data_IF_041444477182
#
_entry.id   IF_041444477182
#
_cell.length_a   1.000
_cell.length_b   1.000
_cell.length_c   1.000
_cell.angle_alpha   90.00
_cell.angle_beta   90.00
_cell.angle_gamma   90.00
#
_symmetry.space_group_name_H-M   'P 1'
#
loop_
_entity.id
_entity.type
_entity.pdbx_description
1 polymer ?
#
# COMPACT_ATOMS: atom_id res chain seq x y z
N UNK A 1 24.12 -13.45 -6.46
CA UNK A 1 22.43 -12.88 -6.10
C UNK A 1 22.73 -11.81 -6.11
N UNK A 2 21.23 -10.76 -7.00
CA UNK A 2 21.12 -9.61 -6.37
C UNK A 2 20.81 -9.30 -4.91
N UNK A 3 21.16 -8.02 -4.69
CA UNK A 3 20.78 -7.48 -3.70
C UNK A 3 19.72 -7.77 -2.68
N UNK A 4 19.21 -8.18 -1.56
CA UNK A 4 17.99 -7.60 -1.20
C UNK A 4 17.24 -6.97 -1.46
N UNK A 5 15.80 -6.70 -1.76
CA UNK A 5 15.31 -5.44 -1.55
C UNK A 5 15.17 -4.13 -0.71
N UNK A 6 16.09 -2.80 -1.06
CA UNK A 6 16.24 -1.99 0.75
C UNK A 6 14.30 -1.62 0.80
N UNK A 7 14.28 -1.69 2.07
CA UNK A 7 13.50 -1.13 2.71
C UNK A 7 13.73 0.32 3.48
N UNK A 8 12.68 0.67 2.61
CA UNK A 8 12.37 2.62 3.23
C UNK A 8 11.47 2.62 4.04
N UNK A 9 11.88 4.08 4.77
CA UNK A 9 11.10 4.12 6.13
C UNK A 9 9.68 4.73 5.74
N UNK A 10 8.99 3.90 6.83
CA UNK A 10 7.67 4.87 7.09
C UNK A 10 7.12 6.49 6.98
N UNK A 11 6.23 6.68 5.70
CA UNK A 11 5.87 7.64 6.03
C UNK A 11 3.96 8.07 6.60
N UNK A 12 3.57 8.82 7.14
CA UNK A 12 2.80 8.96 7.43
C UNK A 12 1.86 10.05 6.59
N UNK A 13 0.51 9.99 6.56
CA UNK A 13 -0.31 10.81 5.62
C UNK A 13 -0.60 12.06 6.89
N UNK A 14 -0.58 13.24 6.59
CA UNK A 14 -1.02 14.13 7.25
C UNK A 14 -2.20 14.43 7.93
N UNK A 15 -2.94 14.97 8.77
CA UNK A 15 -3.93 14.18 10.13
C UNK A 15 -5.29 14.46 9.53
N UNK A 16 -5.75 13.06 9.04
CA UNK A 16 -7.12 12.74 8.68
C UNK A 16 -7.50 11.48 9.77
N UNK A 17 -8.11 11.80 10.84
CA UNK A 17 -8.21 10.71 11.80
C UNK A 17 -10.20 10.44 11.00
N UNK A 18 -9.85 8.88 10.96
CA UNK A 18 -10.49 7.72 10.85
C UNK A 18 -11.21 7.06 11.86
N UNK A 19 -12.16 7.62 12.74
CA UNK A 19 -12.58 6.66 13.65
C UNK A 19 -13.47 5.84 13.65
N UNK A 20 -13.74 5.44 12.52
CA UNK A 20 -15.09 4.06 11.43
C UNK A 20 -14.25 3.39 10.90
N UNK A 21 -12.78 3.38 11.04
CA UNK A 21 -11.69 2.62 10.02
C UNK A 21 -11.24 1.43 11.64
N UNK A 22 -12.18 0.69 11.81
CA UNK A 22 -11.52 -0.60 12.75
C UNK A 22 -10.57 -1.67 12.24
N UNK A 23 -9.16 -1.86 13.17
CA UNK A 23 -8.12 -2.60 12.98
C UNK A 23 -8.72 -3.79 12.19
N UNK A 24 -9.72 -4.79 12.74
CA UNK A 24 -10.31 -5.85 11.72
C UNK A 24 -10.69 -6.18 10.60
N UNK A 25 -11.93 -4.42 10.40
CA UNK A 25 -11.87 -4.73 8.80
C UNK A 25 -11.18 -3.83 8.09
N UNK A 26 -10.01 -3.01 8.11
CA UNK A 26 -8.47 -2.85 7.35
C UNK A 26 -7.94 -4.21 7.23
N UNK A 27 -7.74 -4.93 8.28
CA UNK A 27 -6.79 -6.24 7.95
C UNK A 27 -7.75 -7.19 6.92
N UNK A 28 -9.10 -7.19 6.94
CA UNK A 28 -9.73 -8.12 5.96
C UNK A 28 -9.60 -7.59 4.60
N UNK A 29 -9.97 -6.17 4.43
CA UNK A 29 -9.61 -5.86 3.43
C UNK A 29 -8.23 -5.65 3.04
N UNK A 30 -7.05 -5.52 3.29
CA UNK A 30 -5.71 -5.85 2.92
C UNK A 30 -5.87 -6.99 2.36
N UNK A 31 -6.24 -8.21 3.28
CA UNK A 31 -5.97 -9.83 2.85
C UNK A 31 -6.98 -9.97 1.81
N UNK A 32 -7.79 -9.17 1.49
CA UNK A 32 -8.79 -9.81 -0.04
C UNK A 32 -7.93 -8.96 -0.84
N UNK A 33 -7.63 -7.68 -0.73
CA UNK A 33 -6.75 -7.50 -1.50
C UNK A 33 -5.40 -7.99 -1.97
N UNK A 34 -5.02 -8.12 -1.18
CA UNK A 34 -3.43 -8.81 -1.50
C UNK A 34 -4.23 -10.40 -2.39
N UNK A 35 -5.08 -11.17 -1.58
CA UNK A 35 -5.38 -12.27 -2.50
C UNK A 35 -5.89 -12.31 -4.02
N UNK A 36 -6.43 -11.21 -3.96
CA UNK A 36 -7.21 -11.23 -5.16
C UNK A 36 -6.94 -10.24 -6.13
N UNK A 37 -5.91 -9.02 -6.01
CA UNK A 37 -5.65 -8.48 -7.35
C UNK A 37 -3.94 -8.24 -6.60
N UNK A 38 -3.02 -9.00 -5.95
CA UNK A 38 -1.82 -8.47 -5.94
C UNK A 38 -0.82 -9.76 -6.08
N UNK A 39 -1.58 -10.95 -6.03
CA UNK A 39 -1.39 -12.58 -5.87
C UNK A 39 -0.65 -12.66 -6.98
N UNK A 40 1.15 -13.49 -6.82
CA UNK A 40 1.91 -14.35 -7.55
C UNK A 40 2.55 -13.72 -8.73
N UNK A 41 2.42 -12.34 -9.37
CA UNK A 41 2.84 -11.86 -10.80
C UNK A 41 4.11 -11.21 -10.10
N UNK A 42 5.63 -11.42 -10.82
CA UNK A 42 6.19 -10.36 -10.82
C UNK A 42 6.10 -9.28 -11.49
N UNK A 43 6.48 -7.73 -11.50
CA UNK A 43 6.19 -6.40 -11.92
C UNK A 43 7.44 -5.67 -11.78
N UNK A 44 7.43 -5.15 -13.14
CA UNK A 44 8.52 -4.27 -13.37
C UNK A 44 8.55 -2.83 -13.52
N UNK A 45 9.46 -2.14 -14.06
CA UNK A 45 9.18 -0.71 -14.25
C UNK A 45 7.91 -0.05 -14.88
N UNK A 46 7.64 -0.89 -15.75
CA UNK A 46 6.44 -0.88 -17.04
C UNK A 46 5.09 -1.13 -15.91
N UNK A 47 4.92 -1.58 -15.16
CA UNK A 47 3.83 -1.66 -13.77
C UNK A 47 3.43 -0.18 -13.14
N UNK A 48 2.10 0.40 -14.22
CA UNK A 48 1.67 1.55 -14.20
C UNK A 48 0.67 1.71 -13.00
N UNK A 49 0.93 0.65 -11.98
CA UNK A 49 0.10 0.47 -10.63
C UNK A 49 -0.73 0.06 -10.22
N UNK A 50 -1.49 -0.14 -9.23
CA UNK A 50 -2.52 -0.65 -8.82
C UNK A 50 -3.28 0.02 -7.74
N UNK A 51 -4.60 0.87 -7.87
CA UNK A 51 -5.24 1.10 -6.63
C UNK A 51 -6.70 -0.11 -6.73
N UNK A 52 -6.72 -0.07 -5.64
CA UNK A 52 -7.70 -1.18 -4.96
C UNK A 52 -8.71 -0.65 -3.92
N UNK A 53 -9.99 -0.15 -3.84
CA UNK A 53 -11.09 0.39 -3.16
C UNK A 53 -11.64 -0.81 -2.60
N UNK A 54 -12.37 -0.51 -1.32
CA UNK A 54 -13.81 -1.14 -0.75
C UNK A 54 -14.65 -0.74 -1.66
N UNK A 55 -16.10 -0.89 -1.83
CA UNK A 55 -17.45 -0.70 -2.02
C UNK A 55 -17.60 0.10 -0.86
N UNK A 56 -18.34 1.73 -1.11
CA UNK A 56 -18.95 1.83 0.01
C UNK A 56 -19.75 1.37 1.14
N UNK A 57 -19.65 1.79 2.44
CA UNK A 57 -20.21 0.83 3.22
C UNK A 57 -20.20 -0.83 3.96
N UNK A 58 -19.54 -1.71 3.19
CA UNK A 58 -19.11 -3.11 3.25
C UNK A 58 -18.51 -3.33 4.40
N UNK A 59 -17.37 -2.35 4.65
CA UNK A 59 -16.11 -2.51 5.92
C UNK A 59 -16.25 -1.02 6.71
N UNK A 60 -17.86 -0.24 6.99
CA UNK A 60 -17.43 0.53 7.82
C UNK A 60 -17.20 2.48 6.80
N UNK A 61 -16.14 2.27 6.55
CA UNK A 61 -15.21 3.59 5.58
C UNK A 61 -14.97 2.81 4.35
N UNK A 62 -14.78 4.30 3.16
CA UNK A 62 -13.80 3.96 1.94
C UNK A 62 -12.51 3.80 2.78
N UNK A 63 -11.79 2.96 1.91
CA UNK A 63 -10.27 2.58 2.48
C UNK A 63 -9.62 1.60 0.95
N UNK A 64 -8.28 1.87 0.80
CA UNK A 64 -7.76 2.20 -0.33
C UNK A 64 -6.10 1.80 -0.21
N UNK A 65 -6.08 0.78 -1.03
CA UNK A 65 -4.49 0.55 -1.48
C UNK A 65 -3.91 0.18 -2.38
N UNK A 66 -3.08 1.22 -2.58
CA UNK A 66 -2.09 1.53 -3.95
C UNK A 66 -0.89 0.30 -3.66
N UNK A 67 -0.24 0.39 -4.96
CA UNK A 67 0.52 -0.37 -4.94
C UNK A 67 1.28 0.23 -6.06
N UNK A 68 2.68 0.53 -6.57
CA UNK A 68 3.12 1.54 -7.85
C UNK A 68 4.98 1.00 -7.51
N UNK A 69 5.12 1.05 -9.17
CA UNK A 69 6.50 1.35 -8.94
C UNK A 69 7.18 2.40 -8.52
N UNK A 70 8.22 2.45 -8.13
CA UNK A 70 8.77 4.14 -7.66
C UNK A 70 9.84 4.06 -9.20
N UNK A 71 10.22 5.41 -9.25
CA UNK A 71 10.90 6.57 -10.36
C UNK A 71 12.27 6.00 -9.60
N UNK A 72 13.52 5.94 -10.47
CA UNK A 72 14.77 5.78 -10.37
C UNK A 72 15.12 4.01 -9.65
N UNK A 73 14.86 3.16 -10.33
CA UNK A 73 14.50 2.10 -10.05
C UNK A 73 14.44 0.98 -11.40
N UNK A 74 14.78 1.67 -12.65
CA UNK A 74 14.97 1.25 -14.78
C UNK A 74 15.93 0.31 -14.35
N UNK A 75 16.75 0.03 -13.23
CA UNK A 75 17.62 -1.35 -13.48
C UNK A 75 17.29 -2.41 -12.98
N UNK A 76 16.04 -2.36 -12.01
CA UNK A 76 15.62 -3.82 -11.43
C UNK A 76 14.41 -4.61 -11.76
N UNK A 77 15.06 -6.04 -12.35
CA UNK A 77 14.01 -6.69 -13.53
C UNK A 77 13.20 -7.03 -13.02
N UNK A 78 12.85 -7.11 -11.88
CA UNK A 78 11.08 -7.25 -11.70
C UNK A 78 11.15 -7.34 -9.80
N UNK A 79 10.28 -7.22 -9.26
CA UNK A 79 9.51 -7.67 -7.95
C UNK A 79 8.16 -8.21 -7.78
N UNK A 80 8.06 -8.99 -7.10
CA UNK A 80 6.54 -9.60 -6.73
C UNK A 80 5.86 -8.66 -5.67
N UNK A 81 4.73 -8.80 -5.79
CA UNK A 81 3.44 -8.00 -5.45
C UNK A 81 3.16 -8.57 -4.15
N UNK A 82 3.51 -9.64 -4.43
CA UNK A 82 2.51 -10.66 -2.98
C UNK A 82 3.91 -11.15 -1.53
N UNK A 83 4.82 -10.49 -1.98
CA UNK A 83 6.33 -10.93 -1.70
C UNK A 83 7.63 -9.77 -1.63
N UNK A 84 7.15 -8.51 -2.00
CA UNK A 84 8.38 -7.37 -2.24
C UNK A 84 9.82 -7.19 -1.93
N UNK A 85 10.04 -8.66 -0.61
CA UNK A 85 11.04 -8.79 0.33
C UNK A 85 11.18 -10.15 0.81
N UNK A 86 12.26 -10.62 2.07
CA UNK A 86 11.80 -11.29 2.54
C UNK A 86 10.68 -11.74 3.37
N UNK A 87 9.82 -13.26 3.65
CA UNK A 87 8.76 -13.37 3.42
C UNK A 87 8.01 -12.78 4.69
N UNK A 88 8.49 -12.52 5.63
CA UNK A 88 7.99 -11.92 7.16
C UNK A 88 9.16 -10.74 7.21
N UNK A 89 9.12 -9.90 7.22
CA UNK A 89 7.99 -8.63 7.90
C UNK A 89 6.89 -8.46 6.72
N UNK A 90 7.38 -8.79 5.24
CA UNK A 90 7.20 -7.93 4.36
C UNK A 90 6.44 -8.44 3.54
N UNK A 91 5.48 -9.70 3.41
CA UNK A 91 4.23 -9.85 2.68
C UNK A 91 3.43 -8.78 2.69
N UNK A 92 2.77 -9.20 1.69
CA UNK A 92 1.88 -7.73 1.16
C UNK A 92 0.78 -7.58 2.09
N UNK A 93 -0.04 -8.20 2.94
CA UNK A 93 -0.70 -7.75 3.64
C UNK A 93 -0.77 -6.83 4.75
N UNK A 94 0.42 -7.59 5.44
CA UNK A 94 1.43 -7.03 6.49
C UNK A 94 1.98 -5.53 6.22
N UNK A 95 2.43 -5.40 5.15
CA UNK A 95 2.94 -3.77 4.75
C UNK A 95 1.69 -2.53 4.83
N UNK A 96 0.76 -2.54 4.47
CA UNK A 96 -0.38 -1.80 4.47
C UNK A 96 -1.07 -1.61 5.64
N UNK A 97 -1.22 -3.24 6.29
CA UNK A 97 -1.46 -3.04 7.82
C UNK A 97 -0.50 -2.14 8.61
N UNK A 98 0.59 -2.00 8.68
CA UNK A 98 1.74 -1.75 9.24
C UNK A 98 1.66 -0.06 8.77
N UNK A 99 1.31 0.40 7.91
CA UNK A 99 0.98 1.65 7.20
C UNK A 99 -0.39 2.41 7.73
N UNK A 100 -1.23 1.40 8.23
CA UNK A 100 -2.16 1.46 8.80
C UNK A 100 -1.72 1.72 10.60
N UNK A 101 -1.54 0.61 11.41
CA UNK A 101 -1.22 0.68 12.60
C UNK A 101 -0.13 1.99 13.70
N UNK A 102 1.29 1.85 12.49
CA UNK A 102 2.16 2.45 13.34
C UNK A 102 1.74 4.14 12.70
N UNK A 103 1.33 4.20 11.69
CA UNK A 103 0.92 5.84 11.55
C UNK A 103 -0.40 5.78 12.40
N UNK A 104 -0.31 6.01 13.73
CA UNK A 104 -1.10 6.50 14.87
C UNK A 104 -1.82 8.09 14.42
N UNK A 105 -2.71 8.27 13.09
CA UNK A 105 -2.78 9.46 12.88
C UNK A 105 -4.39 9.47 13.04
N UNK A 106 -4.73 8.65 13.84
CA UNK A 106 -6.40 8.27 13.51
C UNK A 106 -6.90 7.59 12.16
N UNK A 107 -6.04 6.44 11.45
CA UNK A 107 -6.38 5.26 10.56
C UNK A 107 -6.54 5.79 9.40
N UNK A 108 -5.81 7.50 9.22
CA UNK A 108 -5.57 7.94 7.66
C UNK A 108 -4.47 7.03 6.93
N UNK A 109 -3.41 6.78 7.97
CA UNK A 109 -2.76 5.45 7.13
C UNK A 109 -1.49 6.40 6.65
N UNK A 110 -0.66 5.71 5.28
CA UNK A 110 0.62 6.17 5.14
C UNK A 110 1.10 5.32 3.96
N UNK A 111 2.57 5.09 3.86
CA UNK A 111 3.29 4.19 3.06
C UNK A 111 4.41 4.12 3.28
N UNK A 112 4.64 2.81 2.42
CA UNK A 112 6.69 2.50 2.77
C UNK A 112 6.82 1.90 1.17
N UNK A 113 8.05 1.85 1.44
CA UNK A 113 8.61 1.39 0.10
C UNK A 113 9.35 0.45 0.33
N UNK A 114 9.22 -0.90 -0.40
CA UNK A 114 10.18 -2.09 -0.46
C UNK A 114 10.85 -2.31 -1.78
N UNK A 115 11.76 -2.35 -1.69
CA UNK A 115 12.80 -2.12 -2.94
C UNK A 115 12.14 -1.13 -4.07
N UNK A 116 11.61 -1.25 -5.23
CA UNK A 116 11.19 -0.71 -6.17
C UNK A 116 9.52 -0.64 -6.39
N UNK A 117 8.65 -1.25 -4.94
CA UNK A 117 7.24 -0.90 -4.86
C UNK A 117 6.98 -0.26 -3.84
N UNK A 118 6.43 1.10 -3.95
CA UNK A 118 5.53 1.39 -2.43
C UNK A 118 3.91 0.87 -2.66
N UNK A 119 4.12 0.88 -1.08
CA UNK A 119 2.72 0.17 -0.66
C UNK A 119 2.13 1.58 0.14
N UNK A 120 1.32 1.84 -0.33
CA UNK A 120 0.11 3.05 0.07
C UNK A 120 -1.23 2.57 1.27
N UNK A 121 -1.53 2.67 2.10
CA UNK A 121 -2.83 2.50 2.94
C UNK A 121 -3.24 3.93 3.11
N UNK A 122 -4.51 4.28 2.53
CA UNK A 122 -5.32 5.84 3.36
C UNK A 122 -6.76 5.14 3.68
N UNK A 123 -7.27 5.75 4.39
CA UNK A 123 -9.02 5.71 4.56
C UNK A 123 -9.25 7.48 4.24
N UNK A 124 -10.84 6.84 3.88
CA UNK A 124 -11.74 7.96 3.21
C UNK A 124 -11.11 8.18 1.76
N UNK A 125 -12.24 9.57 1.57
CA UNK A 125 -11.91 10.09 0.03
C UNK A 125 -10.87 11.37 -0.36
N UNK A 126 -9.49 10.31 0.54
CA UNK A 126 -8.34 10.96 0.04
C UNK A 126 -8.39 10.35 -1.40
N UNK A 127 -8.69 11.36 -2.31
CA UNK A 127 -8.09 11.06 -4.07
C UNK A 127 -7.64 12.23 -3.71
N UNK A 128 -6.42 11.76 -4.49
CA UNK A 128 -5.16 12.78 -4.73
C UNK A 128 -5.77 14.08 -5.03
N UNK A 129 -5.78 14.95 -4.14
CA UNK A 129 -6.13 16.48 -4.61
C UNK A 129 -4.38 17.08 -4.83
N UNK A 130 -4.25 16.73 -5.76
CA UNK A 130 -2.84 17.22 -6.99
C UNK A 130 -3.77 17.28 -8.50
N UNK A 131 -4.88 18.15 -8.56
CA UNK A 131 -4.56 18.46 -9.97
C UNK A 131 -4.50 20.56 -9.94
N UNK A 132 -3.39 20.57 -9.04
CA UNK A 132 -2.87 22.45 -9.69
C UNK A 132 -2.93 21.66 -11.13
N UNK A 133 -3.80 22.37 -12.21
CA UNK A 133 -3.70 22.64 -13.48
C UNK A 133 -4.70 23.13 -13.86
N UNK A 134 -5.32 24.45 -14.47
CA UNK A 134 -6.06 24.90 -14.96
C UNK A 134 -7.06 25.44 -14.44
#
# INVERSE_FOLDING_TARGET
MPAPPKIGDQECYQPYKHKDVKKKDQWNFVLDICRSKLDGQPVDKNYGGVRCSNPPGLWGSFMHVEVSWVDGCEDYENQKLDFPANPDPYACPNIPHDNYLQCDNGGGGGWKQIGCLKYEFHAGAHVKENQDLQ
#
